data_IF_676208801214
#
_entry.id   IF_676208801214
#
_cell.length_a   1.000
_cell.length_b   1.000
_cell.length_c   1.000
_cell.angle_alpha   90.00
_cell.angle_beta   90.00
_cell.angle_gamma   90.00
#
_symmetry.space_group_name_H-M   'P 1'
#
loop_
_entity.id
_entity.type
_entity.pdbx_description
1 polymer ?
#
# COMPACT_ATOMS: atom_id res chain seq x y z
N UNK A 1 -1.35 5.92 1.52
CA UNK A 1 -1.08 4.86 0.74
C UNK A 1 0.85 4.22 1.23
N UNK A 2 1.83 4.99 0.31
CA UNK A 2 2.95 4.63 0.74
C UNK A 2 3.60 5.05 1.63
N UNK A 3 3.48 5.24 2.50
CA UNK A 3 4.17 5.29 4.01
C UNK A 3 3.99 4.40 5.02
N UNK A 4 2.23 3.62 4.54
CA UNK A 4 1.67 2.31 4.81
C UNK A 4 2.72 0.58 4.65
N UNK A 5 2.91 1.04 3.53
CA UNK A 5 3.77 0.23 2.73
C UNK A 5 5.04 0.06 3.37
N UNK A 6 6.05 1.13 3.39
CA UNK A 6 6.88 1.19 4.25
C UNK A 6 6.66 0.49 5.78
N UNK A 7 5.56 0.85 6.45
CA UNK A 7 6.05 0.71 7.94
C UNK A 7 5.66 -1.05 7.62
N UNK A 8 4.68 -1.43 6.60
CA UNK A 8 4.43 -2.76 6.48
C UNK A 8 6.12 -3.67 6.18
N UNK A 9 6.78 -2.94 5.25
CA UNK A 9 8.30 -3.58 5.01
C UNK A 9 8.75 -3.31 6.42
N UNK A 10 9.16 -2.44 6.98
CA UNK A 10 9.82 -2.35 8.33
C UNK A 10 9.18 -3.28 9.34
N UNK A 11 8.32 -3.53 9.40
CA UNK A 11 7.67 -4.70 10.46
C UNK A 11 7.96 -6.21 10.09
N UNK A 12 8.13 -6.58 8.07
CA UNK A 12 8.34 -7.56 8.35
C UNK A 12 10.24 -7.87 8.18
N UNK A 13 10.40 -7.13 8.00
CA UNK A 13 12.09 -6.87 8.19
C UNK A 13 12.64 -6.97 9.80
N UNK A 14 11.77 -6.48 10.74
CA UNK A 14 12.18 -6.65 12.19
C UNK A 14 11.59 -8.32 12.99
N UNK A 15 10.30 -8.68 12.06
CA UNK A 15 10.05 -10.22 12.66
C UNK A 15 10.78 -10.91 11.89
N UNK A 16 12.27 -11.25 11.32
CA UNK A 16 12.81 -12.17 10.49
C UNK A 16 13.83 -11.87 11.02
N UNK A 17 14.93 -12.70 11.47
CA UNK A 17 16.18 -12.56 11.67
C UNK A 17 16.88 -13.06 10.28
N UNK A 18 16.47 -12.95 9.44
CA UNK A 18 17.07 -13.67 8.34
C UNK A 18 16.64 -12.71 7.30
N UNK A 19 17.53 -12.89 5.84
CA UNK A 19 17.57 -11.84 4.85
C UNK A 19 15.53 -12.38 4.28
N UNK A 20 15.24 -10.87 3.68
CA UNK A 20 13.59 -11.44 3.13
C UNK A 20 13.58 -10.67 1.78
N UNK A 21 12.90 -11.39 1.41
CA UNK A 21 12.44 -11.30 -0.26
C UNK A 21 11.35 -10.78 -0.07
N UNK A 22 11.01 -9.54 -0.60
CA UNK A 22 9.03 -9.35 -0.62
C UNK A 22 8.93 -9.18 -2.03
N UNK A 23 7.62 -9.98 -2.54
CA UNK A 23 7.07 -9.80 -3.52
C UNK A 23 5.47 -9.58 -3.19
N UNK A 24 5.46 -7.86 -4.14
CA UNK A 24 4.67 -7.69 -4.08
C UNK A 24 3.51 -7.44 -5.43
N UNK A 25 2.11 -8.21 -5.04
CA UNK A 25 1.19 -8.10 -6.17
C UNK A 25 0.49 -7.05 -6.23
N UNK A 26 0.00 -6.23 -7.45
CA UNK A 26 -0.82 -5.33 -7.86
C UNK A 26 -1.80 -5.28 -9.24
N UNK A 27 -2.59 -4.66 -9.42
CA UNK A 27 -3.82 -4.36 -10.09
C UNK A 27 -2.59 -3.25 -10.97
N UNK A 28 -3.19 -3.32 -12.12
CA UNK A 28 -2.32 -2.37 -12.90
C UNK A 28 -2.85 -1.03 -12.98
N UNK A 29 -3.49 -0.17 -12.08
CA UNK A 29 -4.24 0.83 -11.70
C UNK A 29 -2.91 2.00 -11.87
N UNK A 30 -2.48 2.41 -12.85
CA UNK A 30 -1.46 3.65 -12.97
C UNK A 30 -1.41 4.43 -12.33
N UNK A 31 -2.62 5.00 -11.48
CA UNK A 31 -2.32 6.39 -10.86
C UNK A 31 -1.71 6.25 -9.63
N UNK A 32 -2.37 4.83 -9.16
CA UNK A 32 -2.42 4.62 -7.30
C UNK A 32 -1.18 3.62 -7.05
N UNK A 33 -0.93 2.85 -7.79
CA UNK A 33 0.64 1.76 -7.60
C UNK A 33 1.54 1.67 -8.96
N UNK A 34 1.58 2.27 -10.02
CA UNK A 34 2.94 2.77 -10.67
C UNK A 34 3.27 4.46 -10.57
N UNK A 35 3.16 4.57 -9.37
CA UNK A 35 3.88 6.23 -9.09
C UNK A 35 5.60 6.38 -8.44
N UNK A 36 6.21 7.07 -9.03
CA UNK A 36 7.65 7.08 -8.74
C UNK A 36 7.78 7.33 -6.73
N UNK A 37 6.52 7.46 -6.13
CA UNK A 37 6.73 7.78 -5.04
C UNK A 37 6.77 6.13 -3.95
N UNK A 38 6.09 5.29 -5.20
CA UNK A 38 6.45 3.59 -4.77
C UNK A 38 7.59 3.32 -4.90
N UNK A 39 8.13 3.53 -6.10
CA UNK A 39 9.24 2.86 -6.48
C UNK A 39 11.01 3.37 -5.37
N UNK A 40 10.69 4.76 -4.77
CA UNK A 40 11.12 5.67 -3.96
C UNK A 40 11.06 4.83 -2.78
N UNK A 41 9.96 4.58 -2.48
CA UNK A 41 9.88 3.86 -0.90
C UNK A 41 10.47 2.61 -0.59
N UNK A 42 10.45 1.61 -1.93
CA UNK A 42 10.81 0.15 -1.83
C UNK A 42 12.99 0.18 -2.25
N UNK A 43 13.45 1.48 -3.03
CA UNK A 43 14.64 1.37 -3.08
C UNK A 43 15.46 2.42 -1.36
N UNK A 44 14.37 3.25 -0.93
CA UNK A 44 14.67 3.25 0.48
C UNK A 44 15.07 2.02 1.31
N UNK A 45 13.64 1.68 1.19
CA UNK A 45 13.68 -0.11 2.18
C UNK A 45 14.76 -0.46 1.96
N UNK A 46 15.18 -1.46 0.67
CA UNK A 46 16.25 -2.01 0.71
C UNK A 46 17.50 -1.12 0.83
N UNK A 47 18.16 -0.09 1.33
CA UNK A 47 18.85 0.73 1.44
C UNK A 47 18.95 0.79 2.90
N UNK A 48 18.02 1.18 3.55
CA UNK A 48 17.73 1.52 4.98
C UNK A 48 17.50 0.44 6.20
N UNK A 49 16.71 -0.65 5.53
CA UNK A 49 16.37 -2.19 6.26
C UNK A 49 17.38 -3.49 5.66
N UNK A 50 18.63 -3.60 6.97
CA UNK A 50 18.96 -4.60 6.99
C UNK A 50 18.48 -5.77 6.30
N UNK A 51 18.14 -6.13 6.77
CA UNK A 51 17.55 -7.82 6.54
C UNK A 51 16.69 -7.94 5.20
N UNK A 52 16.35 -6.67 4.38
CA UNK A 52 15.52 -6.74 3.32
C UNK A 52 16.35 -6.58 2.13
N UNK A 53 16.47 -8.19 1.52
CA UNK A 53 17.55 -7.75 0.45
C UNK A 53 16.92 -7.88 -1.19
N UNK A 54 15.64 -7.93 -1.44
CA UNK A 54 15.14 -7.42 -2.60
C UNK A 54 13.98 -7.10 -2.59
N UNK A 55 13.12 -6.44 -3.15
CA UNK A 55 12.04 -6.43 -2.93
C UNK A 55 11.62 -6.39 -4.68
N UNK A 56 10.04 -7.58 -5.44
CA UNK A 56 9.88 -7.39 -6.41
C UNK A 56 8.46 -6.60 -6.70
N UNK A 57 8.30 -6.23 -7.74
CA UNK A 57 6.83 -5.89 -7.73
C UNK A 57 6.30 -5.94 -8.92
N UNK A 58 5.44 -6.74 -9.11
CA UNK A 58 4.09 -7.75 -10.05
C UNK A 58 3.25 -7.26 -10.33
N UNK A 59 2.68 -7.16 -11.69
CA UNK A 59 0.98 -6.60 -11.89
C UNK A 59 0.73 -7.84 -12.76
N UNK A 60 -0.77 -7.83 -12.02
CA UNK A 60 -1.65 -8.64 -12.63
C UNK A 60 -2.03 -8.54 -14.33
N UNK A 61 -1.60 -9.61 -14.85
CA UNK A 61 -2.67 -9.81 -16.36
C UNK A 61 -3.73 -8.73 -16.54
N UNK A 62 -4.31 -8.15 -17.67
CA UNK A 62 -5.30 -7.75 -17.45
C UNK A 62 -6.34 -8.55 -18.14
N UNK A 63 -7.59 -9.27 -17.74
CA UNK A 63 -8.20 -10.05 -18.65
C UNK A 63 -9.42 -11.16 -17.63
N UNK A 64 -9.10 -11.40 -16.13
CA UNK A 64 -8.95 -12.15 -14.91
C UNK A 64 -8.72 -11.36 -13.75
N UNK A 65 -9.13 -10.81 -13.88
CA UNK A 65 -8.44 -10.00 -12.02
C UNK A 65 -9.48 -9.98 -11.18
N UNK A 66 -10.09 -11.17 -10.83
CA UNK A 66 -10.85 -11.05 -9.50
C UNK A 66 -9.70 -10.95 -8.17
N UNK A 67 -9.65 -9.79 -7.85
CA UNK A 67 -8.27 -9.34 -7.17
C UNK A 67 -8.79 -9.78 -5.36
N UNK A 68 -7.89 -10.32 -4.79
CA UNK A 68 -8.69 -10.35 -3.26
C UNK A 68 -8.84 -9.22 -3.05
N UNK A 69 -8.27 -8.13 -3.15
CA UNK A 69 -8.33 -6.63 -2.47
C UNK A 69 -9.65 -6.20 -3.08
N UNK A 70 -9.94 -6.13 -3.89
CA UNK A 70 -11.61 -5.91 -4.18
C UNK A 70 -12.37 -6.34 -3.84
N UNK A 71 -12.24 -8.30 -3.50
CA UNK A 71 -13.50 -8.76 -2.21
C UNK A 71 -13.18 -8.23 -1.09
N UNK A 72 -11.90 -7.87 -0.73
CA UNK A 72 -12.27 -6.66 0.86
C UNK A 72 -12.61 -5.91 0.80
N UNK A 73 -12.62 -4.99 -0.02
CA UNK A 73 -13.28 -3.34 -0.49
C UNK A 73 -14.61 -3.79 -0.50
N UNK A 74 -15.30 -4.54 -1.62
CA UNK A 74 -16.88 -4.85 -1.47
C UNK A 74 -17.40 -5.73 -0.17
N UNK A 75 -16.70 -6.11 0.65
CA UNK A 75 -17.17 -6.75 2.10
C UNK A 75 -17.58 -5.35 2.87
N UNK A 76 -16.04 -4.97 3.08
CA UNK A 76 -16.09 -3.22 4.03
C UNK A 76 -17.25 -2.41 3.19
N UNK A 77 -17.35 -1.98 2.30
CA UNK A 77 -17.98 -0.79 1.75
C UNK A 77 -19.84 -2.08 2.52
N UNK A 78 -20.21 -2.70 1.98
CA UNK A 78 -21.14 -3.51 1.99
C UNK A 78 -22.00 -3.40 3.71
N UNK A 79 -20.61 -3.29 4.32
CA UNK A 79 -20.64 -3.17 6.39
C UNK A 79 -20.90 -1.97 6.36
N UNK A 80 -20.06 -0.96 5.78
CA UNK A 80 -20.26 0.43 6.28
C UNK A 80 -21.66 0.88 6.18
N UNK A 81 -22.44 0.20 4.91
CA UNK A 81 -23.48 0.71 4.04
C UNK A 81 -24.64 0.22 5.15
N UNK A 82 -24.34 -1.27 5.83
CA UNK A 82 -25.30 -1.81 6.49
C UNK A 82 -25.27 -1.10 8.01
N UNK A 83 -24.16 -0.42 8.07
CA UNK A 83 -23.93 0.39 9.74
C UNK A 83 -24.94 1.99 9.54
N UNK A 84 -24.24 2.27 8.30
CA UNK A 84 -25.12 4.01 7.86
C UNK A 84 -26.76 3.81 7.60
N UNK A 85 -27.24 2.57 7.38
CA UNK A 85 -28.75 2.32 7.73
C UNK A 85 -29.59 2.36 8.43
N UNK A 86 -28.50 1.65 9.91
CA UNK A 86 -28.93 1.27 11.01
C UNK A 86 -28.33 2.37 12.04
N UNK A 87 -27.64 3.60 11.50
CA UNK A 87 -27.27 4.96 12.09
C UNK A 87 -26.58 5.47 11.90
N UNK A 88 -26.37 6.98 12.04
CA UNK A 88 -25.20 7.39 12.02
C UNK A 88 -23.72 7.11 12.04
N UNK A 89 -22.40 7.54 11.38
CA UNK A 89 -21.34 7.12 11.92
C UNK A 89 -20.28 8.63 12.29
N UNK A 90 -20.22 8.92 13.48
CA UNK A 90 -19.59 10.28 14.11
C UNK A 90 -18.50 10.22 14.36
N UNK A 91 -17.49 8.69 14.30
CA UNK A 91 -16.31 8.78 14.84
C UNK A 91 -15.17 8.29 13.98
N UNK A 92 -14.22 8.47 13.34
CA UNK A 92 -13.58 7.58 12.46
C UNK A 92 -12.70 6.09 13.38
N UNK A 93 -13.17 6.43 14.63
CA UNK A 93 -12.53 5.26 15.07
C UNK A 93 -14.01 3.73 14.81
N UNK A 94 -15.01 4.57 14.63
CA UNK A 94 -16.11 3.69 14.45
C UNK A 94 -15.89 2.97 13.15
N UNK A 95 -15.05 3.55 12.12
CA UNK A 95 -14.96 2.66 11.11
C UNK A 95 -13.99 2.02 11.42
N UNK A 96 -12.82 1.81 12.33
CA UNK A 96 -11.80 0.42 12.62
C UNK A 96 -12.37 -0.57 13.10
N UNK A 97 -13.84 -0.42 13.98
CA UNK A 97 -14.02 -1.55 14.53
C UNK A 97 -15.13 -2.03 13.63
N UNK A 98 -16.19 -1.36 12.36
CA UNK A 98 -16.79 -1.86 11.51
C UNK A 98 -16.17 -2.37 10.25
N UNK A 99 -14.64 -2.46 10.13
CA UNK A 99 -13.63 -2.89 9.32
C UNK A 99 -13.57 -3.92 10.04
N UNK A 100 -12.95 -4.46 11.09
CA UNK A 100 -12.51 -5.48 11.75
C UNK A 100 -13.58 -6.61 11.63
N UNK A 101 -15.13 -6.10 11.58
CA UNK A 101 -16.65 -6.90 12.01
C UNK A 101 -16.65 -7.12 10.01
N UNK A 102 -15.99 -6.35 9.10
CA UNK A 102 -16.48 -6.82 7.90
C UNK A 102 -16.89 -8.20 7.49
N UNK A 103 -15.55 -9.04 7.68
CA UNK A 103 -15.43 -10.23 7.60
C UNK A 103 -16.30 -11.30 8.05
N UNK A 104 -17.48 -12.16 7.65
CA UNK A 104 -18.04 -12.83 8.68
C UNK A 104 -17.79 -14.55 8.60
N UNK A 105 -17.06 -14.87 7.65
CA UNK A 105 -16.39 -16.05 7.66
C UNK A 105 -14.84 -16.12 7.74
N UNK A 106 -14.04 -17.15 8.41
CA UNK A 106 -12.47 -16.86 9.28
C UNK A 106 -12.07 -15.66 9.58
N UNK A 107 -10.91 -15.18 9.82
CA UNK A 107 -10.20 -14.30 10.50
C UNK A 107 -10.58 -13.19 10.38
N UNK A 108 -11.06 -12.43 11.13
CA UNK A 108 -11.50 -10.62 11.32
C UNK A 108 -10.04 -10.46 10.58
N UNK A 109 -10.53 -8.85 9.94
CA UNK A 109 -9.34 -8.15 9.12
C UNK A 109 -8.14 -7.49 10.27
N UNK A 110 -7.30 -7.37 10.29
CA UNK A 110 -6.29 -7.03 10.68
C UNK A 110 -6.40 -5.27 10.63
N UNK A 111 -7.24 -4.48 11.28
CA UNK A 111 -6.94 -3.00 11.08
C UNK A 111 -5.68 -2.59 12.35
N UNK A 112 -4.60 -1.38 11.25
CA UNK A 112 -3.96 -0.81 11.80
C UNK A 112 -4.49 0.70 11.73
N UNK A 113 -4.51 1.13 13.21
CA UNK A 113 -4.94 2.48 12.86
C UNK A 113 -3.52 3.50 13.08
N UNK A 114 -3.27 4.43 12.09
CA UNK A 114 -2.29 5.41 11.77
C UNK A 114 -2.19 6.79 12.01
N UNK A 115 -1.67 7.99 13.18
CA UNK A 115 -1.96 8.95 13.49
C UNK A 115 -0.98 9.77 12.39
N UNK A 116 -0.85 11.25 12.18
CA UNK A 116 -0.78 11.88 11.70
C UNK A 116 0.77 11.77 11.67
N UNK A 117 1.15 11.59 12.81
CA UNK A 117 3.13 11.22 13.17
C UNK A 117 3.57 10.19 12.58
N UNK A 118 2.58 8.66 11.78
CA UNK A 118 3.17 7.73 11.08
C UNK A 118 3.42 8.17 9.45
N UNK A 119 2.72 9.09 9.08
CA UNK A 119 2.58 9.40 7.81
C UNK A 119 4.47 10.12 7.54
N UNK A 120 4.59 9.48 6.74
CA UNK A 120 6.18 10.04 6.50
C UNK A 120 5.87 11.34 4.71
N UNK A 121 6.81 11.82 5.31
CA UNK A 121 7.07 13.07 4.24
C UNK A 121 7.50 12.47 2.72
N UNK A 122 6.89 11.63 1.90
CA UNK A 122 7.73 11.03 1.07
C UNK A 122 8.36 12.01 -0.03
N UNK A 123 7.80 13.18 -0.14
CA UNK A 123 7.87 14.09 -1.23
C UNK A 123 9.74 14.77 -1.37
N UNK A 124 9.99 14.95 0.04
CA UNK A 124 11.52 15.34 0.18
C UNK A 124 12.20 13.41 -0.33
N UNK A 125 12.27 12.65 -0.09
CA UNK A 125 12.66 11.14 -0.18
C UNK A 125 12.90 11.30 -1.84
N UNK A 126 11.63 11.87 -2.72
CA UNK A 126 11.45 11.53 -3.44
C UNK A 126 12.32 12.69 -4.70
N UNK A 127 12.92 14.00 -4.16
CA UNK A 127 13.55 14.91 -4.74
C UNK A 127 14.94 14.09 -4.32
N UNK A 128 15.79 13.67 -3.47
CA UNK A 128 16.84 13.17 -3.47
C UNK A 128 16.96 11.87 -4.18
N UNK A 129 16.23 10.82 -4.86
CA UNK A 129 16.08 9.96 -5.67
C UNK A 129 16.22 10.23 -7.09
N UNK A 130 16.69 11.64 -7.55
CA UNK A 130 16.27 12.18 -8.62
C UNK A 130 15.34 11.56 -9.38
N UNK A 131 15.31 11.69 -11.08
CA UNK A 131 14.82 11.78 -12.02
C UNK A 131 14.85 10.75 -12.67
N UNK A 132 14.51 9.29 -12.93
CA UNK A 132 14.27 8.28 -13.71
C UNK A 132 13.69 9.38 -15.24
N UNK A 133 14.09 9.86 -15.68
CA UNK A 133 13.76 10.62 -17.04
C UNK A 133 14.90 11.62 -17.42
N UNK A 134 15.90 10.97 -18.49
CA UNK A 134 16.51 11.88 -19.30
C UNK A 134 15.81 12.67 -20.42
N UNK A 135 15.80 13.90 -20.27
CA UNK A 135 15.11 14.73 -21.48
C UNK A 135 16.22 14.45 -22.21
N UNK A 136 15.70 14.08 -23.51
CA UNK A 136 16.51 13.95 -24.65
C UNK A 136 15.96 15.33 -24.86
N UNK A 137 17.05 16.13 -26.07
CA UNK A 137 16.75 17.44 -26.38
C UNK A 137 15.84 17.92 -26.69
N UNK A 138 14.83 16.63 -27.63
CA UNK A 138 13.52 16.73 -28.62
C UNK A 138 11.94 16.75 -27.60
N UNK A 139 12.10 16.84 -26.66
CA UNK A 139 10.60 17.11 -26.08
C UNK A 139 9.57 16.36 -25.79
N UNK A 140 9.72 14.81 -26.24
CA UNK A 140 9.25 13.87 -26.26
C UNK A 140 9.61 12.97 -24.71
N UNK A 141 8.92 12.90 -23.53
CA UNK A 141 9.41 11.73 -22.88
C UNK A 141 8.94 10.47 -23.07
N UNK A 142 9.61 9.47 -23.21
CA UNK A 142 9.10 8.52 -23.40
C UNK A 142 9.81 7.59 -21.93
N UNK A 143 8.66 6.63 -21.14
CA UNK A 143 8.59 5.75 -20.41
C UNK A 143 10.05 4.62 -20.24
#
# INVERSE_FOLDING_TARGET
MNSCILDYIKKTSEKCTENVNIVFYSDNCCGQQKNKFTISNYLYAVNHFKNVDSIEHKFLVVGHTQNEGDNVHSVIEKQIMRKLNSGPIYCPLQYAAIIRSAKKKGNPYRVTEFCHTDFLDIKDLNSRIGNNFSRTTSGAAQI
#
